data_IF_801014993990
#
_entry.id   IF_801014993990
#
_cell.length_a   1.000
_cell.length_b   1.000
_cell.length_c   1.000
_cell.angle_alpha   90.00
_cell.angle_beta   90.00
_cell.angle_gamma   90.00
#
_symmetry.space_group_name_H-M   'P 1'
#
loop_
_entity.id
_entity.type
_entity.pdbx_description
1 polymer ?
#
# COMPACT_ATOMS: atom_id res chain seq x y z
N UNK A 1 9.30 59.98 11.30
CA UNK A 1 8.83 58.53 10.72
C UNK A 1 9.30 57.54 11.48
N UNK A 2 8.08 56.96 11.80
CA UNK A 2 8.31 55.60 12.07
C UNK A 2 7.58 54.19 11.04
N UNK A 3 8.26 53.35 10.48
CA UNK A 3 8.12 52.33 10.04
C UNK A 3 6.90 51.27 11.01
N UNK A 4 6.00 51.47 10.91
CA UNK A 4 5.82 49.56 11.72
C UNK A 4 6.41 48.43 11.18
N UNK A 5 7.34 48.01 11.88
CA UNK A 5 7.44 46.44 12.29
C UNK A 5 6.08 45.39 13.03
N UNK A 6 5.58 44.67 12.41
CA UNK A 6 4.84 43.86 12.21
C UNK A 6 4.25 43.05 10.79
N UNK A 7 5.15 42.70 10.11
CA UNK A 7 4.43 41.35 8.93
C UNK A 7 5.31 40.18 8.88
N UNK A 8 5.48 39.55 10.29
CA UNK A 8 6.34 38.15 10.54
C UNK A 8 5.34 36.85 10.65
N UNK A 9 5.33 35.99 10.31
CA UNK A 9 4.44 35.14 10.60
C UNK A 9 2.95 35.21 10.33
N UNK A 10 2.36 33.96 9.45
CA UNK A 10 2.42 32.64 9.50
C UNK A 10 2.17 32.10 8.13
N UNK A 11 3.35 31.56 7.71
CA UNK A 11 3.40 30.46 6.72
C UNK A 11 3.74 29.02 7.53
N UNK A 12 2.92 28.63 8.54
CA UNK A 12 2.34 27.55 8.73
C UNK A 12 2.31 26.73 7.23
N UNK A 13 3.66 26.19 7.14
CA UNK A 13 3.65 25.13 6.32
C UNK A 13 3.14 23.82 6.92
N UNK A 14 1.42 23.70 5.71
CA UNK A 14 0.91 22.33 6.19
C UNK A 14 1.42 21.22 5.82
N UNK A 15 2.62 20.62 6.16
CA UNK A 15 2.87 19.69 5.84
C UNK A 15 1.83 18.43 6.54
N UNK A 16 1.48 18.34 5.26
CA UNK A 16 0.14 17.33 5.27
C UNK A 16 0.98 15.89 4.66
N UNK A 17 0.98 15.91 5.97
CA UNK A 17 1.80 14.32 6.17
C UNK A 17 0.33 13.33 5.93
N UNK A 18 1.68 12.65 4.81
CA UNK A 18 1.18 11.70 3.75
C UNK A 18 0.89 10.59 5.01
N UNK A 19 0.08 10.55 5.55
CA UNK A 19 -0.09 8.61 6.30
C UNK A 19 0.10 7.74 5.88
N UNK A 20 -0.50 7.54 4.71
CA UNK A 20 -0.68 6.18 4.20
C UNK A 20 0.12 6.04 2.70
N UNK A 21 0.34 5.16 2.93
CA UNK A 21 1.31 4.44 1.35
C UNK A 21 0.19 4.48 0.11
N UNK A 22 0.79 4.56 -0.35
CA UNK A 22 1.00 4.39 -2.25
C UNK A 22 1.72 3.95 -2.81
N UNK A 23 1.31 3.17 -4.20
CA UNK A 23 2.41 3.03 -5.10
C UNK A 23 3.41 4.29 -5.76
N UNK A 24 4.66 4.03 -5.83
CA UNK A 24 5.36 5.34 -5.86
C UNK A 24 6.71 4.79 -7.19
N UNK A 25 6.19 3.79 -7.33
CA UNK A 25 7.49 3.47 -8.62
C UNK A 25 6.18 2.00 -8.92
N UNK A 26 6.35 1.88 -10.38
CA UNK A 26 6.18 2.78 -11.37
C UNK A 26 4.55 4.09 -10.71
N UNK A 27 4.82 5.02 -11.35
CA UNK A 27 4.21 5.91 -10.75
C UNK A 27 2.69 5.52 -10.69
N UNK A 28 1.96 6.24 -9.94
CA UNK A 28 0.54 5.61 -9.74
C UNK A 28 -0.73 6.71 -10.85
N UNK A 29 -1.59 5.85 -11.77
CA UNK A 29 -2.26 6.33 -12.83
C UNK A 29 -3.12 7.73 -12.39
N UNK A 30 -3.48 7.67 -11.31
CA UNK A 30 -4.34 8.25 -10.52
C UNK A 30 -4.58 9.09 -9.21
N UNK A 31 -4.21 9.76 -8.73
CA UNK A 31 -4.71 10.18 -7.32
C UNK A 31 -5.13 11.16 -6.85
N UNK A 32 -5.19 11.72 -7.79
CA UNK A 32 -5.70 13.35 -8.16
C UNK A 32 -7.17 13.15 -7.09
N UNK A 33 -8.19 12.83 -7.08
CA UNK A 33 -9.65 12.78 -6.49
C UNK A 33 -8.99 12.73 -5.21
N UNK A 34 -8.03 11.73 -4.82
CA UNK A 34 -7.91 11.25 -3.72
C UNK A 34 -6.44 11.77 -2.78
N UNK A 35 -5.53 12.76 -3.49
CA UNK A 35 -4.31 13.20 -2.74
C UNK A 35 -3.35 12.35 -2.93
N UNK A 36 -3.40 11.96 -3.22
CA UNK A 36 -2.03 10.38 -3.00
C UNK A 36 -2.71 9.19 -1.95
N UNK A 37 -3.55 9.06 -1.56
CA UNK A 37 -4.62 8.08 -1.07
C UNK A 37 -6.12 7.49 -1.78
N UNK A 38 -5.70 6.37 -2.01
CA UNK A 38 -6.86 5.60 -2.07
C UNK A 38 -7.60 4.31 -1.55
N UNK A 39 -8.09 4.99 0.22
CA UNK A 39 -8.17 3.86 0.60
C UNK A 39 -9.99 3.59 0.90
N UNK A 40 -10.06 1.90 1.05
CA UNK A 40 -11.25 1.35 1.19
C UNK A 40 -12.52 2.05 2.30
N UNK A 41 -11.72 2.53 3.51
CA UNK A 41 -12.20 2.97 4.17
C UNK A 41 -12.80 4.35 3.82
N UNK A 42 -12.18 4.79 3.10
CA UNK A 42 -12.20 6.24 2.45
C UNK A 42 -13.46 6.28 1.67
N UNK A 43 -13.92 5.02 1.22
CA UNK A 43 -14.77 5.27 0.14
C UNK A 43 -14.00 4.46 -1.40
N UNK A 44 -12.80 4.45 -1.08
CA UNK A 44 -12.55 4.23 -2.36
C UNK A 44 -13.08 2.72 -2.76
N UNK A 45 -13.17 2.20 -4.16
CA UNK A 45 -13.97 0.91 -4.24
C UNK A 45 -13.06 0.17 -5.09
N UNK A 46 -11.72 0.43 -5.24
CA UNK A 46 -10.92 -0.43 -6.32
C UNK A 46 -11.07 -0.75 -7.65
N UNK A 47 -10.85 -1.55 -8.34
CA UNK A 47 -9.71 -1.87 -8.12
C UNK A 47 -8.50 -1.14 -8.03
N UNK A 48 -8.53 -0.34 -8.66
CA UNK A 48 -7.79 1.18 -8.90
C UNK A 48 -7.50 1.57 -7.94
N UNK A 49 -6.72 3.05 -7.88
CA UNK A 49 -6.95 4.84 -7.30
C UNK A 49 -7.81 4.98 -8.23
N UNK A 50 -7.93 5.37 -9.28
CA UNK A 50 -9.12 5.86 -10.03
C UNK A 50 -9.32 4.56 -11.41
N UNK A 51 -10.89 5.02 -11.80
CA UNK A 51 -10.75 4.50 -12.99
C UNK A 51 -10.14 4.62 -14.38
N UNK A 52 -10.06 3.74 -15.30
CA UNK A 52 -9.62 3.75 -16.59
C UNK A 52 -9.89 4.74 -17.60
N UNK A 53 -10.89 5.60 -17.26
CA UNK A 53 -11.45 6.36 -17.89
C UNK A 53 -10.95 8.23 -17.40
N UNK A 54 -10.26 8.17 -16.24
CA UNK A 54 -9.69 9.27 -15.44
C UNK A 54 -8.27 8.51 -15.75
N UNK A 55 -7.44 8.05 -16.56
CA UNK A 55 -6.19 7.57 -16.42
C UNK A 55 -5.63 8.62 -17.55
N UNK A 56 -4.37 9.21 -17.78
CA UNK A 56 -3.74 9.97 -18.44
C UNK A 56 -3.02 9.21 -19.45
N UNK A 57 -3.08 7.77 -19.40
CA UNK A 57 -2.65 7.14 -20.41
C UNK A 57 -3.00 7.32 -21.63
N UNK A 58 -4.39 7.71 -22.22
CA UNK A 58 -4.51 7.88 -23.29
C UNK A 58 -4.42 9.26 -23.60
N UNK A 59 -3.80 9.78 -22.76
CA UNK A 59 -3.54 11.17 -23.09
C UNK A 59 -2.14 11.10 -24.56
N UNK A 60 -2.02 11.80 -25.58
CA UNK A 60 -0.73 12.32 -26.51
C UNK A 60 -0.14 13.05 -25.52
N UNK A 61 -0.05 13.99 -24.66
CA UNK A 61 1.01 14.50 -23.74
C UNK A 61 1.39 13.99 -22.41
N UNK A 62 1.08 12.63 -22.45
CA UNK A 62 1.36 11.80 -21.47
C UNK A 62 2.19 11.09 -22.01
N UNK A 63 3.37 10.62 -21.96
CA UNK A 63 4.83 9.81 -22.07
C UNK A 63 4.48 8.45 -21.44
N UNK A 64 4.38 7.46 -22.36
CA UNK A 64 3.89 6.00 -22.18
C UNK A 64 5.66 5.72 -21.84
N UNK A 65 5.16 4.43 -20.96
CA UNK A 65 6.41 4.55 -20.03
C UNK A 65 6.28 2.75 -20.87
N UNK A 66 7.54 2.05 -21.63
CA UNK A 66 7.46 0.75 -22.23
C UNK A 66 8.43 0.15 -21.28
N UNK A 67 7.79 -1.38 -21.33
CA UNK A 67 8.46 -2.47 -20.69
C UNK A 67 8.31 -4.05 -21.65
N UNK A 68 9.25 -4.68 -21.32
CA UNK A 68 9.39 -5.92 -22.26
C UNK A 68 8.84 -6.84 -21.23
N UNK A 69 8.67 -7.76 -22.24
CA UNK A 69 8.21 -9.45 -21.27
C UNK A 69 9.30 -10.11 -20.85
N UNK A 70 9.60 -10.74 -19.64
CA UNK A 70 10.52 -10.98 -18.81
C UNK A 70 11.12 -10.01 -17.96
N UNK A 71 11.52 -9.06 -18.37
CA UNK A 71 11.92 -7.92 -17.86
C UNK A 71 11.30 -8.10 -16.18
N UNK A 72 12.36 -7.63 -15.60
CA UNK A 72 11.97 -7.31 -13.79
C UNK A 72 11.83 -5.98 -13.60
N UNK A 73 10.44 -5.81 -13.12
CA UNK A 73 10.20 -4.39 -12.88
C UNK A 73 10.08 -4.20 -11.13
N UNK A 74 10.99 -2.98 -11.21
CA UNK A 74 10.61 -2.68 -9.41
C UNK A 74 9.50 -1.75 -9.10
N UNK A 75 8.81 -2.03 -8.13
CA UNK A 75 7.40 -2.08 -7.46
C UNK A 75 7.93 -1.58 -6.25
N UNK A 76 7.84 -0.28 -6.01
CA UNK A 76 8.07 1.07 -5.04
C UNK A 76 6.89 1.28 -4.02
N UNK A 77 7.08 2.01 -2.92
CA UNK A 77 5.99 2.11 -1.98
C UNK A 77 6.80 2.70 -0.93
N UNK A 78 6.02 3.61 -0.35
CA UNK A 78 6.56 4.55 1.11
C UNK A 78 6.07 3.40 2.46
N UNK A 79 7.20 3.56 3.65
CA UNK A 79 6.38 2.62 4.97
C UNK A 79 5.10 3.61 5.49
N UNK A 80 5.47 4.90 5.81
CA UNK A 80 4.97 5.96 6.32
C UNK A 80 4.57 5.39 7.99
N UNK A 81 3.17 5.51 8.57
CA UNK A 81 3.12 5.45 9.86
C UNK A 81 2.44 4.46 10.47
N UNK A 82 2.19 3.30 9.56
CA UNK A 82 1.64 2.28 9.57
C UNK A 82 2.40 0.97 9.43
N UNK A 83 2.49 0.01 9.97
CA UNK A 83 2.89 -0.82 10.10
C UNK A 83 2.44 -2.61 8.98
N UNK A 84 2.89 -3.78 8.46
CA UNK A 84 2.81 -4.51 8.22
C UNK A 84 1.55 -4.95 7.32
N UNK A 85 0.91 -5.70 6.98
CA UNK A 85 0.50 -6.59 5.81
C UNK A 85 1.25 -7.04 4.80
N UNK A 86 0.17 -7.40 3.49
CA UNK A 86 0.88 -7.88 2.50
C UNK A 86 0.69 -6.49 1.11
N UNK A 87 1.18 -7.01 0.70
CA UNK A 87 1.14 -6.57 -0.75
C UNK A 87 1.13 -7.69 -1.76
N UNK A 88 0.03 -7.12 -2.71
CA UNK A 88 -0.61 -7.78 -4.23
C UNK A 88 -0.12 -7.11 -4.96
N UNK A 89 0.47 -7.73 -6.37
CA UNK A 89 0.88 -7.44 -7.39
C UNK A 89 0.04 -8.02 -8.66
N UNK A 90 -0.24 -7.34 -9.56
CA UNK A 90 -1.19 -8.41 -10.41
C UNK A 90 -1.64 -7.54 -11.61
N UNK A 91 -1.44 -8.14 -12.79
CA UNK A 91 -0.99 -7.32 -13.95
C UNK A 91 -2.30 -7.64 -15.11
N UNK A 92 -2.74 -6.89 -16.09
CA UNK A 92 -3.64 -7.32 -16.90
C UNK A 92 -3.85 -6.21 -18.07
N UNK A 93 -4.64 -6.59 -19.17
CA UNK A 93 -4.69 -5.76 -20.27
C UNK A 93 -5.40 -4.00 -20.27
N UNK A 94 -5.15 -3.17 -20.24
CA UNK A 94 -5.46 -1.81 -19.66
C UNK A 94 -7.30 -1.57 -19.77
N UNK A 95 -7.60 -2.16 -20.90
CA UNK A 95 -9.10 -2.23 -20.97
C UNK A 95 -9.78 -3.04 -20.17
N UNK A 96 -9.00 -4.21 -19.33
CA UNK A 96 -9.68 -4.87 -18.15
C UNK A 96 -9.20 -4.31 -16.87
N UNK A 97 -8.80 -2.74 -16.74
CA UNK A 97 -7.75 -2.38 -15.51
C UNK A 97 -9.41 -2.00 -14.34
N UNK A 98 -10.17 -1.91 -14.86
CA UNK A 98 -11.57 -1.51 -14.21
C UNK A 98 -12.10 -2.73 -13.29
N UNK A 99 -12.00 -4.29 -13.53
CA UNK A 99 -12.40 -5.31 -13.39
C UNK A 99 -11.39 -5.94 -12.43
N UNK A 100 -12.45 -6.23 -11.28
CA UNK A 100 -11.76 -6.92 -9.96
C UNK A 100 -11.53 -8.31 -10.48
N UNK A 101 -12.25 -8.61 -11.21
CA UNK A 101 -12.17 -10.33 -11.87
C UNK A 101 -10.67 -10.67 -12.71
N UNK A 102 -10.55 -9.56 -13.55
CA UNK A 102 -9.63 -9.83 -14.10
C UNK A 102 -8.09 -9.68 -13.58
N UNK A 103 -8.13 -9.02 -12.27
CA UNK A 103 -7.05 -8.69 -11.43
C UNK A 103 -6.92 -9.94 -10.49
N UNK A 104 -7.72 -10.47 -10.25
CA UNK A 104 -7.81 -11.81 -9.11
C UNK A 104 -7.45 -12.87 -9.99
N UNK A 105 -7.93 -13.40 -11.25
CA UNK A 105 -7.55 -13.97 -12.05
C UNK A 105 -5.89 -14.11 -12.97
N UNK A 106 -5.12 -12.52 -12.84
CA UNK A 106 -3.30 -12.51 -13.20
C UNK A 106 -3.21 -12.19 -11.70
N UNK A 107 -2.84 -12.31 -10.92
CA UNK A 107 -1.97 -12.13 -10.01
C UNK A 107 -0.53 -12.61 -10.25
N UNK A 108 0.17 -11.98 -9.99
CA UNK A 108 1.68 -12.54 -10.29
C UNK A 108 2.49 -12.69 -8.83
N UNK A 109 2.33 -11.58 -7.81
CA UNK A 109 3.07 -11.97 -7.24
C UNK A 109 2.37 -11.45 -5.49
N UNK A 110 2.63 -12.05 -4.47
CA UNK A 110 2.39 -11.76 -2.84
C UNK A 110 3.41 -11.23 -2.15
N UNK A 111 3.67 -10.16 -1.44
CA UNK A 111 5.03 -9.75 -0.94
C UNK A 111 4.66 -9.15 0.61
N UNK A 112 5.74 -9.44 2.16
CA UNK A 112 5.05 -8.80 2.85
C UNK A 112 5.07 -6.72 2.60
N UNK A 113 4.19 -6.27 3.44
CA UNK A 113 4.66 -4.71 3.05
C UNK A 113 5.83 -4.09 3.49
N UNK A 114 6.39 -4.60 4.69
CA UNK A 114 7.65 -4.04 5.03
C UNK A 114 8.83 -5.27 4.51
N UNK A 115 8.91 -5.61 3.48
CA UNK A 115 9.93 -6.68 3.11
C UNK A 115 11.86 -6.04 3.33
N UNK A 116 11.86 -4.83 2.76
CA UNK A 116 13.32 -4.39 3.29
C UNK A 116 13.57 -3.05 3.87
N UNK A 117 12.17 -2.43 4.66
CA UNK A 117 12.31 -1.31 5.27
C UNK A 117 11.43 -1.59 6.40
N UNK A 118 11.45 -0.69 7.59
CA UNK A 118 10.93 -0.80 8.60
C UNK A 118 10.75 0.70 9.42
N UNK A 119 10.27 0.61 10.55
CA UNK A 119 10.45 1.77 11.39
C UNK A 119 11.58 2.77 11.47
N UNK A 120 11.43 3.98 11.81
CA UNK A 120 12.63 4.83 11.60
C UNK A 120 13.04 4.71 13.23
N UNK A 121 12.55 4.43 14.25
CA UNK A 121 13.02 4.30 15.44
C UNK A 121 12.56 3.02 15.76
N UNK A 122 13.00 1.49 15.77
CA UNK A 122 12.59 0.51 15.96
C UNK A 122 12.73 -0.10 17.55
N UNK A 123 13.20 1.26 18.35
CA UNK A 123 13.01 1.15 20.04
C UNK A 123 11.61 1.80 20.43
N UNK A 124 11.17 2.61 19.43
CA UNK A 124 9.61 3.26 19.77
C UNK A 124 8.60 2.36 20.03
N UNK A 125 7.88 2.21 21.23
CA UNK A 125 7.38 0.86 21.97
C UNK A 125 5.84 1.88 21.78
N UNK A 126 5.47 2.83 21.50
CA UNK A 126 4.12 3.71 21.63
C UNK A 126 2.88 2.91 21.24
N UNK A 127 3.26 2.38 19.79
CA UNK A 127 1.98 1.50 19.68
C UNK A 127 2.85 -0.06 19.45
N UNK A 128 3.64 -0.38 19.91
CA UNK A 128 4.13 -1.56 19.73
C UNK A 128 5.33 -2.00 19.53
N UNK A 129 6.13 -3.18 19.22
CA UNK A 129 7.29 -3.26 18.83
C UNK A 129 7.15 -3.31 17.44
N UNK A 130 8.37 -2.33 17.34
CA UNK A 130 8.26 -2.07 15.59
C UNK A 130 7.37 -1.28 14.54
N UNK A 131 6.53 -1.02 15.66
CA UNK A 131 4.96 -0.24 14.79
C UNK A 131 4.87 0.77 14.63
N UNK A 132 6.17 1.25 15.35
CA UNK A 132 6.63 2.75 14.89
C UNK A 132 6.45 3.49 13.18
N UNK A 133 6.46 5.02 13.31
CA UNK A 133 6.16 5.31 12.12
C UNK A 133 8.00 5.18 11.07
N UNK A 134 7.30 5.45 9.84
CA UNK A 134 9.11 5.47 8.77
C UNK A 134 9.13 5.59 7.35
N UNK A 135 10.11 6.83 7.42
CA UNK A 135 9.06 6.90 5.78
C UNK A 135 10.42 6.31 4.83
N UNK A 136 11.00 5.45 4.87
CA UNK A 136 12.32 4.33 4.62
C UNK A 136 11.27 4.08 3.10
N UNK A 137 12.16 4.02 1.59
CA UNK A 137 11.15 3.38 0.46
C UNK A 137 11.32 1.94 0.86
N UNK A 138 9.88 1.43 0.57
CA UNK A 138 9.80 0.06 0.70
C UNK A 138 9.63 -0.80 -0.79
N UNK A 139 10.14 -1.83 -1.31
CA UNK A 139 10.16 -2.21 -2.80
C UNK A 139 10.23 -3.73 -3.10
N UNK A 140 9.68 -4.07 -4.01
CA UNK A 140 9.90 -5.67 -4.29
C UNK A 140 9.97 -5.87 -6.36
N UNK A 141 10.71 -6.44 -6.52
CA UNK A 141 10.21 -7.10 -8.04
C UNK A 141 9.24 -7.79 -8.60
N UNK A 142 9.04 -7.41 -9.77
CA UNK A 142 7.81 -8.17 -10.28
C UNK A 142 8.06 -8.84 -11.75
N UNK A 143 8.36 -10.11 -11.85
CA UNK A 143 8.77 -10.41 -13.85
C UNK A 143 7.14 -9.96 -14.30
N UNK A 144 7.36 -9.26 -15.55
CA UNK A 144 6.63 -9.50 -16.63
C UNK A 144 6.06 -10.12 -17.07
N UNK A 145 4.73 -10.88 -17.16
CA UNK A 145 4.69 -11.74 -17.62
C UNK A 145 4.94 -12.00 -19.22
N UNK A 146 5.54 -13.34 -19.88
CA UNK A 146 5.67 -13.57 -20.82
C UNK A 146 4.65 -13.64 -21.87
N UNK A 147 3.16 -13.98 -21.41
CA UNK A 147 2.06 -14.15 -22.58
C UNK A 147 1.31 -12.94 -22.85
N UNK A 148 1.62 -11.84 -22.56
CA UNK A 148 1.48 -10.67 -22.93
C UNK A 148 1.57 -10.30 -24.68
N UNK A 149 0.94 -10.29 -25.31
CA UNK A 149 1.00 -9.99 -26.68
C UNK A 149 2.06 -8.55 -26.82
N UNK A 150 2.70 -8.49 -27.85
CA UNK A 150 3.63 -7.09 -28.80
C UNK A 150 2.60 -6.09 -28.59
N UNK A 151 3.36 -5.20 -28.03
CA UNK A 151 2.14 -3.69 -28.22
C UNK A 151 1.10 -3.60 -27.79
N UNK A 152 0.93 -4.03 -26.43
CA UNK A 152 -0.18 -4.20 -25.49
C UNK A 152 0.30 -3.41 -24.27
N UNK A 153 -0.67 -2.40 -24.37
CA UNK A 153 -1.38 -1.44 -23.59
C UNK A 153 -1.46 -2.65 -22.01
N UNK A 154 -1.16 -2.24 -21.06
CA UNK A 154 -1.36 -3.05 -19.55
C UNK A 154 -1.34 -1.80 -18.32
N UNK A 155 -1.71 -2.88 -17.03
CA UNK A 155 -1.97 -2.07 -16.01
C UNK A 155 -1.65 -3.20 -14.96
N UNK A 156 -0.59 -2.33 -14.34
CA UNK A 156 -0.01 -3.25 -12.98
C UNK A 156 -1.01 -2.42 -11.92
N UNK A 157 -1.20 -3.45 -10.99
CA UNK A 157 -2.14 -3.39 -9.36
C UNK A 157 -1.16 -3.64 -8.82
N UNK A 158 -1.15 -2.81 -7.27
CA UNK A 158 -0.59 -2.46 -6.37
C UNK A 158 -1.67 -2.56 -4.93
N UNK A 159 -1.75 -3.42 -4.15
CA UNK A 159 -3.00 -3.32 -2.96
C UNK A 159 -2.12 -3.51 -2.21
N UNK A 160 -2.10 -2.96 -1.31
CA UNK A 160 -1.82 -3.04 0.17
C UNK A 160 -3.18 -3.69 1.22
N UNK A 161 -2.86 -4.50 1.83
CA UNK A 161 -3.94 -5.19 2.67
C UNK A 161 -3.73 -5.24 4.27
N UNK A 162 -4.32 -5.55 5.70
CA UNK A 162 -3.59 -6.49 6.61
C UNK A 162 -2.95 -5.47 7.13
N UNK A 163 -2.70 -4.19 7.08
CA UNK A 163 -2.23 -3.15 7.98
C UNK A 163 -2.37 -2.52 8.78
N UNK A 164 -1.80 -2.61 9.91
CA UNK A 164 -2.49 -1.86 11.21
C UNK A 164 -2.41 -0.81 11.89
N UNK A 165 -2.74 -0.42 13.43
CA UNK A 165 -2.33 0.85 14.12
C UNK A 165 -3.14 1.75 13.58
N UNK A 166 -4.23 1.10 13.23
CA UNK A 166 -5.51 2.56 12.67
C UNK A 166 -5.63 3.79 14.33
N UNK A 167 -5.39 4.98 13.54
CA UNK A 167 -5.76 6.38 14.57
C UNK A 167 -4.66 5.53 15.77
N UNK A 168 -3.70 5.15 16.00
CA UNK A 168 -3.03 4.90 16.89
C UNK A 168 -3.31 3.98 17.97
N UNK A 169 -4.03 3.33 17.68
CA UNK A 169 -4.90 2.17 18.44
C UNK A 169 -4.32 0.81 17.99
N UNK A 170 -3.25 -0.01 18.41
CA UNK A 170 -2.08 -1.06 18.39
C UNK A 170 -3.19 -2.31 17.57
N UNK A 171 -4.47 -2.62 18.37
CA UNK A 171 -5.32 -3.37 18.27
C UNK A 171 -5.83 -3.62 16.68
N UNK A 172 -6.28 -2.56 16.03
CA UNK A 172 -6.81 -1.68 14.99
C UNK A 172 -6.52 -1.95 13.53
N UNK A 173 -7.21 -2.32 12.27
CA UNK A 173 -6.64 -2.56 11.05
C UNK A 173 -7.62 -1.87 10.20
N UNK A 174 -7.24 -1.02 9.21
CA UNK A 174 -7.47 -0.45 8.44
C UNK A 174 -7.86 -0.76 6.86
N UNK A 175 -8.74 -0.50 6.43
CA UNK A 175 -9.01 -0.88 4.82
C UNK A 175 -7.76 -1.37 3.82
N UNK A 176 -8.53 -1.74 2.62
CA UNK A 176 -7.22 -1.98 1.51
C UNK A 176 -6.83 -0.88 0.90
N UNK A 177 -5.67 -0.27 0.49
CA UNK A 177 -5.37 0.77 -0.28
C UNK A 177 -4.64 -0.16 -1.98
N UNK A 178 -5.44 0.93 -3.28
CA UNK A 178 -4.82 0.57 -3.95
C UNK A 178 -4.20 1.53 -4.88
N UNK A 179 -3.12 1.11 -5.58
CA UNK A 179 -2.81 2.05 -6.47
C UNK A 179 -2.26 1.33 -8.00
N UNK A 180 -2.25 1.33 -9.47
CA UNK A 180 -2.70 1.13 -10.66
C UNK A 180 -1.16 2.06 -11.45
N UNK A 181 -0.41 1.18 -12.42
CA UNK A 181 0.35 2.01 -13.12
C UNK A 181 -0.09 1.12 -14.81
N UNK A 182 0.62 2.50 -15.76
CA UNK A 182 -0.08 1.80 -17.11
C UNK A 182 1.04 2.27 -17.81
N UNK A 183 1.13 1.05 -18.72
CA UNK A 183 2.44 0.78 -19.53
C UNK A 183 2.05 0.18 -20.75
N UNK A 184 3.17 -0.04 -21.35
CA UNK A 184 3.25 -1.11 -23.32
C UNK A 184 4.05 -2.03 -22.82
N UNK A 185 3.52 -3.16 -23.13
CA UNK A 185 4.60 -4.07 -23.44
C UNK A 185 5.03 -4.23 -24.86
N UNK A 186 6.22 -4.41 -24.92
CA UNK A 186 7.16 -4.07 -26.18
C UNK A 186 8.40 -4.97 -26.06
N UNK A 187 8.53 -6.07 -27.20
CA UNK A 187 9.52 -7.11 -27.49
C UNK A 187 9.79 -7.85 -26.41
N UNK A 188 10.63 -8.66 -25.83
CA UNK A 188 11.19 -9.58 -25.16
C UNK A 188 10.54 -10.99 -25.52
N UNK A 189 11.01 -12.21 -25.08
CA UNK A 189 10.85 -13.79 -25.45
C UNK A 189 9.28 -13.84 -25.09
N UNK A 190 8.25 -14.14 -26.20
CA UNK A 190 6.49 -14.42 -25.92
C UNK A 190 6.78 -16.46 -25.28
N UNK A 191 5.79 -16.51 -24.74
CA UNK A 191 5.63 -17.85 -24.13
C UNK A 191 3.53 -17.69 -23.82
N UNK A 192 3.17 -18.44 -23.98
CA UNK A 192 1.62 -19.05 -23.81
C UNK A 192 1.30 -19.50 -22.45
N UNK A 193 2.49 -19.73 -21.40
CA UNK A 193 2.57 -20.26 -20.55
C UNK A 193 2.05 -18.23 -19.29
N UNK A 194 1.04 -19.22 -18.44
CA UNK A 194 0.62 -18.09 -17.78
C UNK A 194 1.39 -18.44 -16.25
N UNK A 195 2.08 -17.21 -15.62
CA UNK A 195 2.71 -17.05 -14.98
C UNK A 195 1.37 -17.76 -13.33
N UNK A 196 2.03 -18.30 -12.28
CA UNK A 196 1.64 -18.59 -11.18
C UNK A 196 1.77 -17.48 -10.29
N UNK A 197 1.02 -17.48 -8.99
CA UNK A 197 1.34 -16.09 -7.97
C UNK A 197 2.55 -16.80 -7.41
N UNK A 198 3.90 -15.88 -6.88
CA UNK A 198 4.40 -16.60 -5.57
C UNK A 198 3.91 -15.37 -4.85
N UNK A 199 4.42 -16.04 -3.17
CA UNK A 199 4.88 -15.38 -2.18
C UNK A 199 5.96 -15.23 -1.74
N UNK A 200 6.48 -13.84 -1.72
CA UNK A 200 7.47 -13.35 -0.89
C UNK A 200 7.51 -12.98 0.70
N UNK A 201 7.91 -14.47 1.66
CA UNK A 201 7.21 -14.35 2.77
C UNK A 201 8.99 -13.15 3.54
N UNK A 202 8.57 -12.54 4.51
CA UNK A 202 10.02 -12.11 5.12
C UNK A 202 9.88 -10.13 5.58
N UNK A 203 9.33 -9.97 6.24
CA UNK A 203 9.57 -8.48 6.66
C UNK A 203 10.09 -8.23 8.12
N UNK A 204 10.28 -7.10 8.20
CA UNK A 204 10.99 -6.34 9.45
C UNK A 204 11.09 -7.15 10.45
N UNK A 205 9.82 -7.45 11.02
CA UNK A 205 9.74 -8.39 12.30
C UNK A 205 9.91 -9.32 12.08
N UNK A 206 10.06 -10.36 10.96
CA UNK A 206 10.40 -11.74 10.89
C UNK A 206 10.85 -12.18 9.72
N UNK A 207 12.04 -10.92 9.88
CA UNK A 207 13.20 -11.64 8.65
C UNK A 207 13.45 -13.27 8.26
N UNK A 208 13.66 -13.28 7.40
CA UNK A 208 13.95 -14.70 6.80
C UNK A 208 12.86 -15.80 7.07
N UNK A 209 11.75 -15.00 7.07
CA UNK A 209 10.48 -16.38 7.55
C UNK A 209 9.44 -16.55 6.00
N UNK A 210 8.65 -17.00 5.87
CA UNK A 210 7.87 -17.67 4.78
C UNK A 210 6.43 -16.94 5.74
N UNK A 211 6.57 -15.75 6.43
CA UNK A 211 5.28 -15.16 6.81
C UNK A 211 5.44 -13.34 7.20
N UNK A 212 4.29 -12.78 7.68
CA UNK A 212 4.75 -11.51 7.52
C UNK A 212 3.43 -11.67 9.17
N UNK A 213 3.79 -10.10 9.78
CA UNK A 213 3.24 -9.20 10.61
C UNK A 213 1.66 -8.66 10.10
N UNK A 214 0.41 -9.37 10.28
CA UNK A 214 -0.75 -8.59 10.03
C UNK A 214 -1.31 -8.01 10.97
N UNK A 215 -2.40 -7.27 10.54
CA UNK A 215 -3.82 -7.06 11.10
C UNK A 215 -4.99 -7.33 10.45
N UNK A 216 -5.98 -7.71 11.68
CA UNK A 216 -7.37 -7.96 10.40
C UNK A 216 -7.07 -9.37 9.85
N UNK A 217 -7.35 -8.96 8.36
CA UNK A 217 -7.41 -9.81 7.48
C UNK A 217 -6.58 -10.27 6.87
N UNK A 218 -5.81 -11.05 6.33
CA UNK A 218 -4.94 -12.03 5.39
C UNK A 218 -5.46 -12.16 4.11
N UNK A 219 -6.65 -11.96 3.32
CA UNK A 219 -7.24 -11.94 2.27
C UNK A 219 -7.72 -10.94 1.71
N UNK A 220 -7.16 -10.61 0.43
CA UNK A 220 -8.05 -9.41 -0.35
C UNK A 220 -9.23 -9.45 -0.66
N UNK A 221 -10.41 -8.61 0.00
CA UNK A 221 -11.62 -8.00 -0.24
C UNK A 221 -12.61 -8.01 1.11
N UNK A 222 -12.22 -8.82 2.34
CA UNK A 222 -12.28 -8.55 3.52
C UNK A 222 -12.35 -7.25 4.00
N UNK A 223 -11.70 -6.45 3.88
CA UNK A 223 -11.76 -5.07 4.06
C UNK A 223 -12.02 -4.03 2.95
N UNK A 224 -12.88 -4.38 2.09
CA UNK A 224 -13.13 -3.45 0.99
C UNK A 224 -15.15 -3.06 1.00
N UNK A 225 -15.45 -2.94 2.49
CA UNK A 225 -16.71 -2.77 2.53
C UNK A 225 -17.59 -2.39 1.68
N UNK A 226 -17.83 -2.79 0.98
CA UNK A 226 -18.80 -2.87 -0.52
C UNK A 226 -18.83 -1.38 -0.88
N UNK A 227 -20.37 -1.17 -1.33
CA UNK A 227 -20.74 -0.04 -1.47
C UNK A 227 -20.72 1.80 -0.74
N UNK A 228 -20.67 0.91 0.30
CA UNK A 228 -20.99 1.92 1.65
C UNK A 228 -19.39 3.38 1.56
N UNK A 229 -19.74 4.50 1.79
CA UNK A 229 -18.88 4.90 1.75
C UNK A 229 -19.73 5.99 3.55
N UNK A 230 -18.59 6.90 3.77
CA UNK A 230 -18.43 7.17 5.20
C UNK A 230 -19.23 8.11 5.26
N UNK A 231 -20.41 8.73 6.45
CA UNK A 231 -21.34 9.53 5.95
C UNK A 231 -20.25 10.70 7.22
N UNK A 232 -19.52 11.55 6.61
CA UNK A 232 -18.38 12.97 7.46
C UNK A 232 -19.45 13.41 7.93
N UNK A 233 -19.18 14.30 9.63
CA UNK A 233 -19.78 15.09 10.70
C UNK A 233 -18.51 15.68 10.77
N UNK A 234 -18.84 16.79 10.61
CA UNK A 234 -18.18 18.38 10.86
C UNK A 234 -17.42 18.17 12.81
N UNK A 235 -15.99 17.76 13.35
CA UNK A 235 -15.69 17.86 14.16
C UNK A 235 -15.32 16.33 14.56
N UNK A 236 -16.30 14.91 13.75
CA UNK A 236 -15.92 14.16 14.12
C UNK A 236 -14.64 13.23 13.00
N UNK A 237 -13.73 13.12 13.48
CA UNK A 237 -12.85 12.47 12.95
C UNK A 237 -13.16 11.07 12.49
N UNK A 238 -13.74 9.93 13.37
CA UNK A 238 -13.84 8.47 12.99
C UNK A 238 -15.08 8.68 12.15
N UNK A 239 -15.86 9.38 11.96
CA UNK A 239 -16.81 9.84 10.70
C UNK A 239 -16.70 9.66 9.71
N UNK A 240 -15.22 10.19 9.35
CA UNK A 240 -14.77 10.42 8.15
C UNK A 240 -13.92 8.90 7.16
N UNK A 241 -14.04 8.04 7.94
CA UNK A 241 -13.84 6.48 7.23
C UNK A 241 -15.02 5.43 8.10
N UNK A 242 -14.77 4.34 7.57
CA UNK A 242 -15.37 2.96 7.83
C UNK A 242 -14.95 1.92 8.41
N UNK A 243 -13.58 2.71 8.69
CA UNK A 243 -12.26 1.98 9.60
C UNK A 243 -13.06 2.32 10.89
N UNK A 244 -12.04 1.30 11.98
CA UNK A 244 -11.13 0.28 11.22
C UNK A 244 -11.94 -1.17 10.79
N UNK A 245 -11.34 -1.33 10.10
CA UNK A 245 -11.76 -2.73 9.77
C UNK A 245 -12.12 -4.07 10.26
N UNK A 246 -11.20 -4.51 11.34
CA UNK A 246 -11.68 -5.34 12.30
C UNK A 246 -9.95 -5.23 13.23
N UNK A 247 -10.89 -5.38 14.79
CA UNK A 247 -9.76 -5.27 16.16
C UNK A 247 -9.66 -6.95 15.99
N UNK A 248 -8.80 -6.99 16.28
CA UNK A 248 -8.10 -8.62 16.55
C UNK A 248 -6.42 -8.50 17.21
N UNK A 249 -5.98 -7.48 16.86
CA UNK A 249 -4.09 -7.36 17.24
C UNK A 249 -3.62 -7.55 16.01
N UNK A 250 -2.31 -7.72 16.34
CA UNK A 250 -1.23 -8.36 15.55
C UNK A 250 -0.90 -9.50 15.27
N UNK A 251 -0.88 -10.05 14.21
CA UNK A 251 -1.28 -11.64 13.93
C UNK A 251 0.57 -11.94 13.20
N UNK A 252 0.93 -12.92 12.45
CA UNK A 252 1.28 -13.76 11.95
C UNK A 252 1.43 -14.72 10.79
N UNK A 253 1.00 -14.87 9.98
CA UNK A 253 0.98 -15.11 8.25
C UNK A 253 1.56 -15.03 7.41
N UNK A 254 1.01 -15.74 6.23
CA UNK A 254 0.59 -15.74 5.02
C UNK A 254 -0.48 -15.40 4.28
N UNK A 255 -0.48 -14.87 3.00
CA UNK A 255 -1.65 -14.20 2.70
C UNK A 255 -2.72 -15.65 1.95
N UNK A 256 -3.34 -15.39 1.77
CA UNK A 256 -4.76 -16.56 2.10
C UNK A 256 -4.69 -17.13 0.61
N UNK A 257 -4.29 -18.31 1.09
CA UNK A 257 -4.06 -19.67 -0.16
C UNK A 257 -2.76 -19.71 -0.47
N UNK A 258 -1.89 -19.41 0.94
CA UNK A 258 -0.73 -19.55 0.78
C UNK A 258 -0.32 -20.67 2.16
N UNK A 259 0.34 -21.55 2.19
CA UNK A 259 0.99 -22.28 3.23
C UNK A 259 1.88 -21.41 3.96
N UNK A 260 1.52 -21.07 4.81
CA UNK A 260 2.71 -20.45 6.27
C UNK A 260 4.28 -21.35 5.82
N UNK A 261 4.74 -21.62 5.22
CA UNK A 261 6.29 -22.54 5.11
C UNK A 261 7.06 -22.96 4.12
N UNK A 262 5.97 -22.51 3.04
CA UNK A 262 6.18 -23.65 1.59
C UNK A 262 7.60 -22.90 0.62
N UNK A 263 7.46 -22.26 1.10
CA UNK A 263 8.44 -21.00 -0.05
C UNK A 263 10.25 -21.25 0.93
N UNK A 264 10.53 -21.94 0.46
CA UNK A 264 12.32 -21.09 0.96
C UNK A 264 12.73 -20.25 0.69
N UNK A 265 12.66 -19.28 1.43
CA UNK A 265 13.15 -17.50 0.94
C UNK A 265 14.04 -17.59 -0.01
N UNK A 266 14.31 -17.34 -1.77
CA UNK A 266 14.93 -17.59 -2.42
C UNK A 266 16.21 -15.96 -1.50
N UNK A 267 17.41 -16.36 -1.67
CA UNK A 267 18.11 -14.82 -1.03
C UNK A 267 17.97 -14.13 -2.44
N UNK A 268 17.49 -13.21 -1.85
CA UNK A 268 17.58 -11.61 -2.00
C UNK A 268 18.83 -11.78 -2.04
N UNK A 269 19.46 -11.54 -3.38
CA UNK A 269 20.80 -11.43 -4.09
C UNK A 269 20.79 -9.51 -3.23
N UNK A 270 22.20 -9.40 -2.16
CA UNK A 270 22.30 -8.37 -1.90
C UNK A 270 23.02 -7.71 -3.16
N UNK A 271 22.32 -7.14 -4.43
CA UNK A 271 23.18 -6.51 -5.79
C UNK A 271 22.67 -4.75 -4.82
N UNK A 272 23.81 -4.51 -4.60
CA UNK A 272 23.97 -2.80 -4.98
C UNK A 272 23.41 -1.78 -3.74
N UNK A 273 23.42 -2.43 -2.79
CA UNK A 273 23.71 -0.70 -1.73
C UNK A 273 25.38 -0.49 -1.51
N UNK A 274 25.28 0.10 -2.22
CA UNK A 274 26.67 0.69 -1.92
C UNK A 274 26.86 1.54 -1.16
N UNK A 275 27.57 1.26 0.30
CA UNK A 275 27.52 2.09 1.65
C UNK A 275 27.82 3.44 1.09
N UNK A 276 26.92 4.42 0.87
CA UNK A 276 27.06 6.01 0.96
C UNK A 276 27.82 5.64 2.79
N UNK A 277 29.61 6.57 2.33
CA UNK A 277 30.62 6.73 3.12
C UNK A 277 30.10 8.35 3.96
N UNK A 278 29.85 8.32 4.70
CA UNK A 278 29.51 9.17 5.37
C UNK A 278 31.18 9.39 5.90
N UNK A 279 32.04 10.46 5.43
CA UNK A 279 33.24 10.48 5.82
C UNK A 279 32.69 11.56 7.54
N UNK A 280 33.21 10.66 8.38
CA UNK A 280 33.34 11.67 9.81
C UNK A 280 34.85 11.95 9.55
N UNK A 281 34.50 13.22 9.62
CA UNK A 281 35.98 14.18 9.66
C UNK A 281 36.15 13.50 11.51
N UNK A 282 37.74 13.07 11.95
CA UNK A 282 38.10 12.83 12.86
C UNK A 282 38.64 13.77 13.40
N UNK A 283 38.17 14.24 15.13
CA UNK A 283 39.12 15.17 16.14
C UNK A 283 39.15 13.51 17.18
N UNK A 284 40.10 13.57 17.53
CA UNK A 284 41.34 12.55 18.75
C UNK A 284 40.55 12.90 19.97
N UNK A 285 40.73 12.02 20.44
CA UNK A 285 41.47 11.88 22.04
C UNK A 285 40.29 11.83 23.40
N UNK A 286 40.40 10.69 23.86
CA UNK A 286 40.76 10.60 24.96
C UNK A 286 40.24 8.83 25.73
N UNK A 287 41.81 8.35 26.31
CA UNK A 287 41.45 6.84 26.82
C UNK A 287 40.48 7.09 28.20
N UNK A 288 40.48 5.92 28.29
CA UNK A 288 40.61 4.85 29.89
C UNK A 288 39.36 4.27 29.87
N UNK A 289 40.27 2.99 30.04
CA UNK A 289 39.96 1.83 31.14
C UNK A 289 38.71 0.76 31.26
N UNK A 290 38.27 0.07 30.94
CA UNK A 290 37.42 -0.99 31.45
C UNK A 290 38.26 -1.58 33.09
N UNK A 291 36.80 -1.80 33.85
CA UNK A 291 36.81 -3.16 34.15
C UNK A 291 35.75 -3.62 34.68
N UNK A 292 35.33 -4.90 34.20
CA UNK A 292 34.09 -6.03 35.26
C UNK A 292 35.09 -6.91 36.16
N UNK A 293 34.31 -7.65 36.84
CA UNK A 293 32.73 -7.59 36.66
C UNK A 293 32.47 -7.93 38.31
N UNK A 294 31.11 -8.01 38.94
CA UNK A 294 31.12 -8.54 39.71
C UNK A 294 29.26 -9.13 40.08
N UNK A 295 29.18 -10.66 40.20
CA UNK A 295 28.07 -11.84 40.61
C UNK A 295 27.47 -11.25 41.43
N UNK A 296 25.85 -11.73 40.98
CA UNK A 296 25.17 -12.67 41.89
C UNK A 296 23.64 -12.86 41.15
N UNK A 297 23.03 -14.18 41.16
CA UNK A 297 21.94 -14.75 40.82
C UNK A 297 21.11 -14.34 42.51
N UNK A 298 20.13 -15.81 42.47
CA UNK A 298 18.75 -15.67 42.01
C UNK A 298 17.28 -15.59 42.60
N UNK A 299 16.39 -15.17 41.92
CA UNK A 299 15.09 -16.05 42.91
C UNK A 299 13.64 -15.71 41.75
N UNK A 300 13.10 -16.66 41.85
CA UNK A 300 11.84 -17.20 41.65
C UNK A 300 10.76 -16.09 40.93
N UNK A 301 9.79 -16.02 40.27
CA UNK A 301 8.90 -16.87 40.25
C UNK A 301 7.72 -16.96 38.90
N UNK A 302 7.62 -18.16 38.37
CA UNK A 302 6.71 -18.64 37.51
C UNK A 302 5.39 -18.58 38.25
N UNK A 303 4.45 -17.82 38.18
CA UNK A 303 3.26 -18.11 38.07
C UNK A 303 2.31 -18.31 36.27
N UNK A 304 2.26 -19.90 36.78
CA UNK A 304 1.32 -20.35 36.19
C UNK A 304 0.19 -20.27 36.18
N UNK A 305 -0.56 -20.06 34.99
CA UNK A 305 -2.10 -19.55 34.68
C UNK A 305 -2.29 -20.94 34.22
N UNK A 306 -3.26 -21.62 34.98
CA UNK A 306 -4.05 -22.61 34.35
C UNK A 306 -5.72 -22.67 34.49
N UNK A 307 -6.57 -22.47 33.30
CA UNK A 307 -7.71 -22.98 33.59
C UNK A 307 -8.21 -23.53 32.63
N UNK A 308 -8.47 -25.03 32.33
CA UNK A 308 -9.04 -25.71 32.47
C UNK A 308 -10.50 -25.77 31.39
N UNK A 309 -10.74 -26.55 30.66
CA UNK A 309 -12.10 -27.23 29.94
C UNK A 309 -12.95 -26.49 29.86
N UNK A 310 -13.36 -26.70 28.66
CA UNK A 310 -14.28 -27.43 27.50
C UNK A 310 -15.27 -27.70 28.39
N UNK A 311 -16.91 -26.96 27.77
CA UNK A 311 -18.19 -27.53 27.33
C UNK A 311 -18.51 -27.74 25.97
N UNK A 312 -18.70 -28.24 25.48
CA UNK A 312 -19.28 -29.17 23.93
C UNK A 312 -20.73 -28.63 24.02
N UNK A 313 -21.30 -28.28 23.16
CA UNK A 313 -22.58 -28.23 22.18
C UNK A 313 -24.17 -28.10 22.95
N UNK A 314 -25.27 -27.36 22.56
CA UNK A 314 -25.81 -28.31 21.32
C UNK A 314 -25.98 -27.08 20.16
N UNK A 315 -26.01 -28.55 19.01
CA UNK A 315 -26.49 -27.93 17.35
C UNK A 315 -28.01 -27.32 17.82
N UNK A 316 -28.44 -26.20 16.65
CA UNK A 316 -29.36 -26.43 15.87
C UNK A 316 -29.75 -25.21 14.89
N UNK A 317 -29.86 -26.10 13.75
CA UNK A 317 -30.98 -25.41 12.64
C UNK A 317 -30.11 -24.21 11.72
N UNK A 318 -29.96 -25.07 10.67
CA UNK A 318 -29.74 -24.58 8.96
C UNK A 318 -31.39 -24.20 8.43
N UNK A 319 -31.17 -22.94 8.15
CA UNK A 319 -31.77 -22.14 7.81
C UNK A 319 -31.59 -21.51 6.41
N UNK A 320 -32.48 -22.30 5.53
CA UNK A 320 -32.02 -21.83 4.08
C UNK A 320 -32.55 -20.43 3.52
N UNK A 321 -31.48 -20.12 3.05
CA UNK A 321 -31.80 -18.65 2.59
C UNK A 321 -32.80 -18.89 1.12
N UNK A 322 -33.77 -18.06 1.18
CA UNK A 322 -34.06 -17.93 -0.48
C UNK A 322 -33.87 -17.93 -1.63
N UNK A 323 -33.92 -17.59 -2.45
CA UNK A 323 -33.00 -17.90 -3.90
C UNK A 323 -33.01 -16.44 -4.25
N UNK A 324 -31.63 -15.89 -4.58
CA UNK A 324 -31.74 -14.23 -5.20
C UNK A 324 -32.18 -14.37 -6.45
N UNK A 325 -33.15 -13.33 -6.41
CA UNK A 325 -33.61 -13.15 -8.44
C UNK A 325 -32.50 -12.69 -9.61
N UNK A 326 -32.70 -13.59 -10.33
CA UNK A 326 -32.23 -13.25 -11.84
C UNK A 326 -32.40 -12.22 -12.55
N UNK A 327 -31.78 -11.36 -12.57
CA UNK A 327 -32.17 -10.10 -13.13
C UNK A 327 -31.19 -10.09 -14.55
N UNK A 328 -32.66 -10.37 -15.22
CA UNK A 328 -32.28 -10.37 -17.02
C UNK A 328 -32.36 -8.99 -17.64
N UNK A 329 -30.70 -8.38 -17.69
CA UNK A 329 -31.03 -7.27 -18.47
C UNK A 329 -30.89 -7.57 -19.76
N UNK A 330 -32.59 -6.95 -20.44
CA UNK A 330 -32.92 -6.67 -21.56
C UNK A 330 -31.79 -5.68 -22.40
N UNK A 331 -31.33 -5.96 -23.80
CA UNK A 331 -30.44 -5.56 -24.67
C UNK A 331 -31.78 -4.27 -25.36
N UNK A 332 -30.61 -3.20 -24.86
CA UNK A 332 -31.75 -1.74 -25.62
C UNK A 332 -30.70 -1.70 -27.38
N UNK A 333 -31.58 -1.94 -27.98
CA UNK A 333 -31.24 -1.45 -29.06
C UNK A 333 -30.15 -0.04 -30.15
N UNK A 334 -30.05 -0.25 -30.61
CA UNK A 334 -28.85 0.90 -31.59
C UNK A 334 -29.65 1.90 -31.98
N UNK A 335 -30.10 2.93 -31.85
CA UNK A 335 -30.16 4.28 -32.31
C UNK A 335 -29.34 5.18 -32.89
N UNK A 336 -29.16 4.97 -34.33
CA UNK A 336 -28.29 6.05 -35.64
C UNK A 336 -29.03 7.16 -35.21
N UNK A 337 -28.73 8.31 -35.19
CA UNK A 337 -28.53 9.47 -35.28
C UNK A 337 -27.35 10.70 -36.04
N UNK A 338 -27.02 10.58 -36.95
CA UNK A 338 -26.10 11.48 -37.66
C UNK A 338 -26.28 13.16 -37.12
N UNK A 339 -25.60 13.99 -36.87
CA UNK A 339 -25.99 15.72 -36.51
C UNK A 339 -24.48 16.06 -36.86
N UNK A 340 -23.36 15.93 -37.40
CA UNK A 340 -22.53 17.02 -37.19
C UNK A 340 -23.48 18.85 -36.97
N UNK A 341 -22.38 19.43 -36.24
CA UNK A 341 -22.62 21.03 -36.50
C UNK A 341 -20.85 21.68 -36.77
N UNK A 342 -20.52 22.07 -37.33
CA UNK A 342 -19.07 23.18 -37.62
C UNK A 342 -18.58 23.47 -36.57
N UNK A 343 -17.38 23.50 -36.56
CA UNK A 343 -16.33 23.65 -35.95
C UNK A 343 -16.45 25.80 -35.73
N UNK A 344 -16.14 26.40 -35.07
CA UNK A 344 -15.33 27.83 -34.69
C UNK A 344 -13.80 27.51 -34.18
N UNK A 345 -13.41 28.99 -34.94
CA UNK A 345 -11.90 29.02 -34.63
C UNK A 345 -10.83 28.98 -33.93
N UNK A 346 -9.61 28.96 -34.22
CA UNK A 346 -8.65 28.58 -33.39
C UNK A 346 -8.32 29.62 -32.59
N UNK A 347 -8.24 30.59 -31.14
CA UNK A 347 -7.91 31.52 -30.98
C UNK A 347 -6.11 30.77 -29.99
N UNK A 348 -5.22 31.59 -29.77
CA UNK A 348 -4.10 31.37 -29.78
C UNK A 348 -3.75 31.71 -27.98
N UNK A 349 -3.65 31.60 -27.39
CA UNK A 349 -2.52 31.61 -26.08
C UNK A 349 -2.02 31.00 -25.30
N UNK A 350 -0.67 30.85 -25.07
CA UNK A 350 0.08 30.39 -23.95
C UNK A 350 0.78 29.06 -23.89
N UNK A 351 2.28 28.97 -23.52
CA UNK A 351 2.64 27.46 -23.18
C UNK A 351 3.19 27.91 -21.45
N UNK A 352 2.49 27.07 -21.15
CA UNK A 352 2.90 27.18 -19.74
C UNK A 352 4.15 25.65 -19.30
N UNK A 353 5.03 26.08 -19.03
CA UNK A 353 5.81 25.16 -18.42
C UNK A 353 6.27 24.67 -17.17
N UNK A 354 5.49 23.29 -17.41
CA UNK A 354 5.26 22.16 -16.40
C UNK A 354 6.39 21.37 -15.88
N UNK A 355 6.83 22.61 -14.61
CA UNK A 355 8.16 22.03 -13.57
C UNK A 355 7.71 20.72 -13.38
N UNK A 356 9.28 20.06 -13.24
CA UNK A 356 8.86 18.70 -12.37
C UNK A 356 9.06 18.99 -11.10
N UNK A 357 7.99 18.84 -9.70
CA UNK A 357 7.90 18.69 -8.34
C UNK A 357 8.57 17.78 -8.03
N UNK A 358 10.01 18.48 -7.69
CA UNK A 358 11.17 17.79 -6.17
C UNK A 358 10.68 17.75 -5.33
N UNK A 359 10.69 15.97 -4.67
CA UNK A 359 9.89 16.46 -3.69
C UNK A 359 10.87 16.78 -2.42
N UNK A 360 10.71 17.70 -1.52
CA UNK A 360 11.07 18.37 -0.64
C UNK A 360 11.37 17.48 0.86
N UNK A 361 12.11 16.83 1.14
CA UNK A 361 12.39 16.20 2.23
C UNK A 361 11.74 16.89 4.10
N UNK A 362 10.99 16.44 4.25
CA UNK A 362 9.71 17.58 5.11
C UNK A 362 10.11 16.41 6.59
N UNK A 363 10.58 17.16 7.44
CA UNK A 363 10.45 16.03 8.67
C UNK A 363 9.27 16.52 9.11
N UNK A 364 8.49 15.02 9.89
CA UNK A 364 7.32 15.51 10.48
C UNK A 364 7.59 15.67 11.93
N UNK A 365 6.65 16.99 12.33
CA UNK A 365 6.91 17.46 13.69
C UNK A 365 5.27 16.92 14.39
N UNK A 366 5.49 16.08 15.03
CA UNK A 366 4.32 15.26 16.03
C UNK A 366 3.51 16.71 16.68
N UNK A 367 2.41 16.10 16.05
CA UNK A 367 0.96 17.14 16.80
C UNK A 367 0.99 17.43 18.31
N UNK A 368 0.99 18.45 19.13
CA UNK A 368 0.65 18.37 20.76
C UNK A 368 -0.18 17.89 21.45
N UNK A 369 -0.43 16.75 22.17
CA UNK A 369 -1.42 16.26 22.58
C UNK A 369 -2.37 16.85 23.05
N UNK A 370 -3.75 17.42 22.45
CA UNK A 370 -4.61 17.64 23.10
C UNK A 370 -5.27 16.47 24.32
N UNK A 371 -5.55 16.66 25.24
CA UNK A 371 -5.80 15.75 26.68
C UNK A 371 -6.99 15.81 26.16
N UNK A 372 -8.26 14.77 26.19
CA UNK A 372 -9.69 15.13 26.60
C UNK A 372 -9.63 15.46 27.88
#
# INVERSE_FOLDING_TARGET
MHLPATLAAITALVASCAGHSMLSNPPSRGNTKWWGTCAAGAGCKGPCDSPKADSPFNSIYNPKRYIQRGQELDVGWKRLNHPGGFVRLAMVPFNQSDSWSAFNDNVLKYTCYETNCGPADPNNMEFGKYNGPGSAPCSTTVTVPKNIPDNTAVTLQWIWYGGGVYYAQPDASFGEYYGCSDMIVVGGPYSDEKPAAAFQGGDYTYPNSGMCKYWGSNKVGDCNFGDRVPNSVDGDLLSQSLEPCMRSGETKGAPYGFESGSSNPQPVSPSDTTPISHSANTDAGQTASSPAPASASPVADQQTYSSSQAEAAPSSDVVSAPPVPVYTSVEAAANDATTTPAAPAADTTAVADYSVNTAVESKCIPRPKFGL
#
